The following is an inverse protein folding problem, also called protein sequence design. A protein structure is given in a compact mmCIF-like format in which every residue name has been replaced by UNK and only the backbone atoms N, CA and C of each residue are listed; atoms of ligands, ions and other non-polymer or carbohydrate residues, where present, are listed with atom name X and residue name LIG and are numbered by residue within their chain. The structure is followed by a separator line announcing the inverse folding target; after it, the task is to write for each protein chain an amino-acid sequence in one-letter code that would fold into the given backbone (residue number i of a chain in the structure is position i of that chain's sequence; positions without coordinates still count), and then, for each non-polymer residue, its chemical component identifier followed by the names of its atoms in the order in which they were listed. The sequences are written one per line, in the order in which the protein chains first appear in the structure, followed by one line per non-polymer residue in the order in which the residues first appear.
data_IF_528838247206
#
_entry.id   IF_528838247206
#
_cell.length_a   1.000
_cell.length_b   1.000
_cell.length_c   1.000
_cell.angle_alpha   90.00
_cell.angle_beta   90.00
_cell.angle_gamma   90.00
#
_symmetry.space_group_name_H-M   'P 1'
#
loop_
_entity.id
_entity.type
_entity.pdbx_description
1 polymer ?
#
# COMPACT_ATOMS: atom_id res chain seq x y z
N UNK A 1 -1.70 -11.29 91.35
CA UNK A 1 -0.12 -11.33 91.82
C UNK A 1 0.17 -10.71 90.71
N UNK A 2 0.17 -9.77 90.39
CA UNK A 2 1.81 -8.91 90.96
C UNK A 2 2.76 -9.48 89.99
N UNK A 3 3.33 -7.80 89.06
CA UNK A 3 4.32 -7.95 88.04
C UNK A 3 5.30 -8.63 88.70
N UNK A 4 6.83 -8.18 87.21
CA UNK A 4 7.54 -7.60 87.65
C UNK A 4 8.22 -6.32 86.70
N UNK A 5 8.32 -5.42 86.59
CA UNK A 5 9.15 -4.43 85.72
C UNK A 5 10.52 -5.06 85.45
N UNK A 6 11.08 -4.62 84.71
CA UNK A 6 12.41 -4.43 84.43
C UNK A 6 12.68 -3.20 82.93
N UNK A 7 13.47 -2.22 83.56
CA UNK A 7 13.73 -0.96 82.80
C UNK A 7 14.29 -0.95 81.02
N UNK A 8 14.11 0.08 80.89
CA UNK A 8 14.28 0.71 79.52
C UNK A 8 15.82 0.56 79.24
N UNK A 9 16.76 0.12 78.38
CA UNK A 9 17.67 0.10 77.79
C UNK A 9 17.30 0.81 76.21
N UNK A 10 17.40 2.13 76.70
CA UNK A 10 17.51 2.87 74.92
C UNK A 10 18.34 2.14 73.67
N UNK A 11 18.06 1.14 73.04
CA UNK A 11 18.60 1.06 71.53
C UNK A 11 17.45 2.51 71.15
N UNK A 12 18.15 3.45 70.86
CA UNK A 12 17.61 4.56 69.56
C UNK A 12 17.72 3.62 68.41
N UNK A 13 16.49 3.31 68.43
CA UNK A 13 16.46 3.19 66.67
C UNK A 13 16.48 4.37 65.80
N UNK A 14 17.69 4.51 65.48
CA UNK A 14 18.00 5.29 64.60
C UNK A 14 16.86 5.03 63.23
N UNK A 15 16.40 6.02 62.38
CA UNK A 15 16.17 5.42 61.04
C UNK A 15 17.66 5.15 60.46
N UNK A 16 17.51 3.65 59.72
CA UNK A 16 18.62 3.43 58.63
C UNK A 16 18.20 4.45 57.71
N UNK A 17 18.70 5.35 58.00
CA UNK A 17 18.42 6.77 56.88
C UNK A 17 19.66 5.65 55.41
N UNK A 18 19.12 5.19 54.76
CA UNK A 18 19.27 4.73 53.44
C UNK A 18 20.66 5.89 53.05
N UNK A 19 21.51 5.55 53.45
CA UNK A 19 22.26 6.26 52.89
C UNK A 19 23.48 6.28 51.71
N UNK A 20 22.17 6.87 50.84
CA UNK A 20 22.42 7.08 49.18
C UNK A 20 24.27 7.18 49.06
N UNK A 21 25.42 6.74 48.84
CA UNK A 21 26.26 7.22 48.22
C UNK A 21 26.63 7.70 47.18
N UNK A 22 26.87 9.17 46.51
CA UNK A 22 26.79 9.51 45.96
C UNK A 22 27.05 8.62 44.66
N UNK A 23 28.01 7.79 44.94
CA UNK A 23 28.81 6.88 44.03
C UNK A 23 27.54 5.84 43.85
N UNK A 24 26.64 5.39 44.75
CA UNK A 24 25.83 4.84 44.44
C UNK A 24 24.30 4.91 43.55
N UNK A 25 24.12 6.68 43.26
CA UNK A 25 23.85 7.13 42.55
C UNK A 25 23.99 7.33 41.36
N UNK A 26 25.71 7.62 41.03
CA UNK A 26 25.90 7.50 39.72
C UNK A 26 26.04 6.06 38.96
N UNK A 27 25.39 5.12 39.56
CA UNK A 27 25.50 3.60 39.38
C UNK A 27 23.88 3.51 38.39
N UNK A 28 22.93 3.74 39.51
CA UNK A 28 21.90 4.01 39.05
C UNK A 28 21.69 4.79 37.80
N UNK A 29 22.12 6.11 37.70
CA UNK A 29 21.98 6.73 36.64
C UNK A 29 22.98 5.62 35.45
N UNK A 30 23.92 4.97 35.14
CA UNK A 30 24.77 4.55 34.41
C UNK A 30 23.86 3.52 34.08
N UNK A 31 22.87 2.40 35.14
CA UNK A 31 21.99 0.92 34.47
C UNK A 31 21.22 2.00 33.67
N UNK A 32 20.21 3.52 34.32
CA UNK A 32 18.98 3.60 33.72
C UNK A 32 19.25 4.33 32.54
N UNK A 33 20.21 4.52 32.43
CA UNK A 33 20.97 5.05 30.57
C UNK A 33 21.33 3.72 29.89
N UNK A 34 22.11 3.00 30.59
CA UNK A 34 22.13 1.67 29.49
C UNK A 34 20.71 0.91 28.95
N UNK A 35 19.48 0.99 30.67
CA UNK A 35 18.62 0.35 30.12
C UNK A 35 17.71 1.83 29.09
N UNK A 36 17.73 2.89 29.13
CA UNK A 36 16.78 3.45 27.77
C UNK A 36 17.78 3.42 26.86
N UNK A 37 19.17 3.18 26.63
CA UNK A 37 19.96 2.74 25.25
C UNK A 37 19.60 1.74 24.88
N UNK A 38 19.19 0.51 25.20
CA UNK A 38 18.74 -0.71 24.82
C UNK A 38 17.29 -0.75 24.99
N UNK A 39 16.37 0.21 24.81
CA UNK A 39 15.13 0.68 24.66
C UNK A 39 15.49 1.23 23.60
N UNK A 40 15.58 2.28 23.23
CA UNK A 40 16.10 2.78 22.15
C UNK A 40 16.47 1.92 20.91
N UNK A 41 17.36 1.35 21.18
CA UNK A 41 17.73 0.06 20.15
C UNK A 41 16.45 -0.60 19.57
N UNK A 42 16.28 -1.54 20.88
CA UNK A 42 14.80 -2.00 20.02
C UNK A 42 13.74 -1.19 19.29
N UNK A 43 13.98 -0.31 19.86
CA UNK A 43 12.68 0.29 19.22
C UNK A 43 12.79 1.06 17.64
N UNK A 44 14.17 1.49 17.46
CA UNK A 44 14.45 1.69 16.04
C UNK A 44 14.99 0.15 15.33
N UNK A 45 14.76 -0.88 15.79
CA UNK A 45 14.92 -1.72 14.88
C UNK A 45 13.17 -1.75 14.39
N UNK A 46 12.36 -2.35 15.50
CA UNK A 46 11.17 -1.93 15.30
C UNK A 46 10.53 -0.85 14.32
N UNK A 47 10.90 0.06 14.33
CA UNK A 47 10.40 0.87 13.09
C UNK A 47 11.34 0.97 11.88
N UNK A 48 12.50 0.03 12.03
CA UNK A 48 13.04 0.04 10.44
C UNK A 48 11.99 -1.48 10.16
N UNK A 49 11.33 -2.09 10.54
CA UNK A 49 11.02 -3.33 10.59
C UNK A 49 9.32 -2.73 9.95
N UNK A 50 8.59 -1.58 10.51
CA UNK A 50 7.38 -0.77 10.29
C UNK A 50 7.37 -0.45 9.07
N UNK A 51 8.76 0.40 8.88
CA UNK A 51 9.06 0.42 7.24
C UNK A 51 8.96 -0.06 6.50
N UNK A 52 9.85 -1.45 6.40
CA UNK A 52 9.94 -2.43 5.62
C UNK A 52 8.24 -3.18 5.18
N UNK A 53 7.24 -3.64 6.49
CA UNK A 53 6.34 -3.97 6.16
C UNK A 53 5.42 -2.99 5.90
N UNK A 54 4.90 -1.47 6.25
CA UNK A 54 4.41 -0.59 4.84
C UNK A 54 5.04 -0.57 3.48
N UNK A 55 6.42 -0.63 3.37
CA UNK A 55 6.57 -0.24 1.76
C UNK A 55 5.89 -1.88 1.04
N UNK A 56 6.17 -3.14 1.92
CA UNK A 56 5.49 -4.12 1.08
C UNK A 56 3.70 -4.07 1.04
N UNK A 57 2.99 -3.65 2.22
CA UNK A 57 1.80 -3.43 1.71
C UNK A 57 1.58 -2.09 1.04
N UNK A 58 2.27 -1.59 0.71
CA UNK A 58 2.40 -0.49 -0.82
C UNK A 58 2.16 -1.07 -2.38
N UNK A 59 3.59 -2.22 -2.19
CA UNK A 59 3.23 -3.09 -3.20
C UNK A 59 2.14 -3.80 -3.58
N UNK A 60 1.36 -4.43 -2.74
CA UNK A 60 0.37 -5.50 -2.55
C UNK A 60 -1.10 -4.23 -3.09
N UNK A 61 -0.99 -3.09 -2.32
CA UNK A 61 -2.09 -2.00 -2.43
C UNK A 61 -2.18 -1.59 -3.85
N UNK A 62 -0.92 -1.58 -4.52
CA UNK A 62 -0.63 -0.69 -6.04
C UNK A 62 -1.24 -1.93 -7.02
N UNK A 63 -0.96 -3.38 -6.62
CA UNK A 63 -1.10 -4.29 -7.45
C UNK A 63 -2.78 -4.71 -7.33
N UNK A 64 -3.33 -4.35 -6.06
CA UNK A 64 -4.60 -4.73 -6.50
C UNK A 64 -5.34 -3.77 -6.42
N UNK A 65 -4.79 -2.82 -6.69
CA UNK A 65 -5.50 -1.59 -7.20
C UNK A 65 -5.48 -1.61 -9.02
N UNK A 66 -4.39 -2.11 -9.42
CA UNK A 66 -4.34 -2.26 -10.78
C UNK A 66 -5.50 -3.18 -11.25
N UNK A 67 -5.23 -4.37 -10.67
CA UNK A 67 -5.82 -5.72 -11.12
C UNK A 67 -7.72 -5.35 -10.76
N UNK A 68 -7.97 -5.32 -9.74
CA UNK A 68 -9.07 -4.37 -9.91
C UNK A 68 -9.69 -3.66 -10.42
N UNK A 69 -8.92 -2.53 -10.99
CA UNK A 69 -9.29 -1.72 -11.91
C UNK A 69 -10.04 -2.80 -13.56
N UNK A 70 -8.97 -3.22 -13.74
CA UNK A 70 -8.60 -4.30 -15.15
C UNK A 70 -9.80 -4.97 -14.99
N UNK A 71 -10.42 -5.58 -13.53
CA UNK A 71 -11.28 -6.54 -13.53
C UNK A 71 -12.74 -6.19 -13.91
N UNK A 72 -13.11 -4.35 -13.02
CA UNK A 72 -14.08 -4.06 -13.35
C UNK A 72 -14.09 -3.87 -14.89
N UNK A 73 -13.21 -3.06 -15.65
CA UNK A 73 -13.54 -2.95 -17.03
C UNK A 73 -14.16 -4.21 -17.67
N UNK A 74 -13.17 -5.32 -17.47
CA UNK A 74 -13.83 -6.74 -18.42
C UNK A 74 -15.78 -6.78 -17.73
N UNK A 75 -15.19 -6.68 -16.34
CA UNK A 75 -16.81 -6.95 -15.79
C UNK A 75 -17.89 -6.03 -16.63
N UNK A 76 -17.65 -4.63 -16.55
CA UNK A 76 -18.45 -3.79 -17.30
C UNK A 76 -19.19 -4.03 -19.02
N UNK A 77 -17.80 -4.42 -19.62
CA UNK A 77 -17.70 -5.07 -20.93
C UNK A 77 -17.76 -6.37 -21.26
N UNK A 78 -18.25 -7.00 -20.13
CA UNK A 78 -18.76 -8.48 -20.50
C UNK A 78 -20.17 -8.20 -20.14
N UNK A 79 -20.82 -6.96 -19.29
CA UNK A 79 -22.36 -7.02 -18.97
C UNK A 79 -22.76 -6.13 -20.39
N UNK A 80 -22.25 -5.42 -20.65
CA UNK A 80 -22.63 -4.65 -22.14
C UNK A 80 -22.63 -5.81 -23.01
N UNK A 81 -22.03 -6.36 -23.31
CA UNK A 81 -22.10 -7.60 -24.39
C UNK A 81 -23.46 -8.25 -24.00
N UNK A 82 -23.45 -9.39 -22.80
CA UNK A 82 -24.99 -9.79 -22.25
C UNK A 82 -25.82 -9.13 -22.65
N UNK A 83 -26.16 -8.01 -22.28
CA UNK A 83 -27.16 -6.93 -22.62
C UNK A 83 -27.78 -6.96 -24.42
N UNK A 84 -26.53 -6.76 -25.07
CA UNK A 84 -26.81 -6.79 -26.75
C UNK A 84 -26.94 -8.29 -27.34
N UNK A 85 -26.51 -9.11 -26.84
CA UNK A 85 -26.70 -10.57 -27.07
C UNK A 85 -28.51 -10.87 -26.60
N UNK A 86 -28.97 -10.22 -25.63
CA UNK A 86 -30.12 -10.20 -25.34
C UNK A 86 -30.54 -9.79 -25.81
N UNK A 87 -30.50 -8.61 -26.29
CA UNK A 87 -31.13 -7.88 -27.32
C UNK A 87 -31.52 -8.22 -28.72
N UNK A 88 -30.54 -9.15 -29.05
CA UNK A 88 -30.43 -9.74 -30.65
C UNK A 88 -31.25 -10.47 -30.20
N UNK A 89 -31.13 -11.32 -29.00
CA UNK A 89 -32.33 -12.31 -29.36
C UNK A 89 -33.56 -12.43 -29.22
N UNK A 90 -33.81 -11.10 -28.42
CA UNK A 90 -35.55 -10.63 -28.01
C UNK A 90 -36.01 -10.27 -29.63
N UNK A 91 -35.36 -9.48 -30.36
CA UNK A 91 -35.45 -9.25 -31.65
C UNK A 91 -35.70 -10.17 -32.86
N UNK A 92 -35.03 -11.35 -32.31
CA UNK A 92 -35.44 -12.65 -33.39
C UNK A 92 -36.57 -13.54 -33.27
N UNK A 93 -36.60 -13.63 -32.12
CA UNK A 93 -37.90 -14.06 -31.16
C UNK A 93 -39.09 -14.71 -32.01
N UNK A 94 -39.56 -12.99 -32.55
CA UNK A 94 -41.46 -12.85 -33.38
C UNK A 94 -40.83 -13.98 -34.59
N UNK A 95 -39.79 -13.61 -35.20
CA UNK A 95 -39.89 -14.16 -36.40
C UNK A 95 -39.98 -15.84 -36.49
N UNK A 96 -39.83 -16.68 -35.00
CA UNK A 96 -39.77 -18.14 -34.95
C UNK A 96 -41.51 -18.32 -34.95
N UNK A 97 -41.31 -19.79 -35.26
CA UNK A 97 -42.43 -20.55 -34.42
C UNK A 97 -43.35 -20.67 -33.64
N UNK A 98 -44.55 -20.36 -33.06
CA UNK A 98 -45.03 -20.50 -31.33
C UNK A 98 -44.29 -21.55 -30.48
N UNK A 99 -43.69 -22.65 -30.53
CA UNK A 99 -43.16 -23.69 -30.36
C UNK A 99 -42.13 -23.62 -30.15
N UNK A 100 -40.81 -22.93 -31.26
CA UNK A 100 -39.69 -22.72 -30.93
C UNK A 100 -39.66 -21.40 -30.27
N UNK A 101 -40.34 -20.54 -29.79
CA UNK A 101 -39.88 -19.16 -29.42
C UNK A 101 -40.18 -19.80 -28.00
N UNK A 102 -41.08 -20.95 -27.50
CA UNK A 102 -40.96 -21.11 -25.88
C UNK A 102 -40.07 -22.25 -25.52
N UNK A 103 -39.11 -23.13 -26.55
CA UNK A 103 -37.98 -23.70 -26.60
C UNK A 103 -36.47 -22.71 -26.70
N UNK A 104 -36.56 -21.17 -26.90
CA UNK A 104 -35.75 -20.60 -27.12
C UNK A 104 -35.67 -19.64 -25.90
N UNK A 105 -36.75 -19.05 -25.49
CA UNK A 105 -36.86 -18.62 -24.50
C UNK A 105 -36.71 -19.32 -22.91
N UNK A 106 -37.14 -20.94 -22.59
CA UNK A 106 -36.82 -21.35 -22.07
C UNK A 106 -34.93 -21.43 -21.89
N UNK A 107 -34.41 -21.70 -23.28
CA UNK A 107 -33.00 -21.82 -23.46
C UNK A 107 -31.91 -20.33 -22.85
N UNK A 108 -32.81 -19.32 -23.11
CA UNK A 108 -32.61 -17.66 -22.60
C UNK A 108 -32.31 -18.29 -21.24
N UNK A 109 -33.45 -17.84 -20.43
CA UNK A 109 -33.34 -18.36 -18.82
C UNK A 109 -32.42 -19.31 -18.42
N UNK A 110 -32.24 -20.19 -18.86
CA UNK A 110 -31.19 -21.32 -18.39
C UNK A 110 -29.71 -20.58 -18.89
N UNK A 111 -29.27 -20.04 -20.00
CA UNK A 111 -28.44 -19.25 -20.11
C UNK A 111 -27.25 -18.50 -19.26
N UNK A 112 -28.72 -17.42 -18.89
CA UNK A 112 -28.72 -16.25 -17.72
C UNK A 112 -28.29 -17.10 -16.30
N UNK A 113 -28.92 -18.69 -15.88
CA UNK A 113 -28.83 -18.37 -14.93
C UNK A 113 -27.56 -19.46 -14.48
N UNK A 114 -26.31 -19.10 -13.70
CA UNK A 114 -24.74 -19.29 -13.50
C UNK A 114 -24.77 -19.62 -12.18
N UNK A 115 -24.62 -21.20 -11.97
CA UNK A 115 -24.87 -21.45 -10.52
C UNK A 115 -23.31 -21.43 -9.92
N UNK A 116 -22.93 -21.36 -8.89
CA UNK A 116 -21.55 -21.39 -8.01
C UNK A 116 -20.79 -22.54 -8.38
N UNK A 117 -21.11 -23.86 -8.48
CA UNK A 117 -20.48 -24.87 -8.71
C UNK A 117 -19.96 -24.68 -10.06
N UNK A 118 -20.92 -23.99 -11.12
CA UNK A 118 -19.75 -23.89 -12.48
C UNK A 118 -19.70 -22.44 -12.89
N UNK A 119 -19.45 -21.29 -11.96
CA UNK A 119 -18.69 -20.25 -11.65
C UNK A 119 -17.69 -20.50 -10.77
N UNK A 120 -17.24 -21.60 -10.09
CA UNK A 120 -16.08 -22.41 -9.46
C UNK A 120 -15.20 -23.49 -10.45
N UNK A 121 -16.37 -24.04 -11.43
CA UNK A 121 -15.24 -24.92 -12.20
C UNK A 121 -14.46 -24.06 -13.14
N UNK A 122 -15.11 -22.68 -13.94
CA UNK A 122 -14.81 -21.89 -15.09
C UNK A 122 -13.60 -21.06 -14.17
N UNK A 123 -13.41 -20.47 -13.16
CA UNK A 123 -12.22 -19.95 -12.45
C UNK A 123 -11.06 -20.74 -12.82
N UNK A 124 -11.26 -22.10 -12.01
CA UNK A 124 -10.28 -23.03 -11.78
C UNK A 124 -9.43 -23.34 -13.05
N UNK A 125 -10.49 -23.61 -14.32
CA UNK A 125 -10.00 -23.85 -15.84
C UNK A 125 -9.50 -22.27 -15.99
N UNK A 126 -10.07 -21.22 -15.55
CA UNK A 126 -8.91 -19.99 -15.78
C UNK A 126 -7.84 -20.05 -15.54
N UNK A 127 -7.52 -20.33 -14.15
CA UNK A 127 -6.68 -20.20 -13.25
C UNK A 127 -5.58 -21.41 -13.84
N UNK A 128 -5.77 -22.29 -14.20
CA UNK A 128 -4.91 -23.49 -15.01
C UNK A 128 -4.41 -22.74 -16.45
N UNK A 129 -4.72 -21.83 -16.83
CA UNK A 129 -4.17 -21.57 -18.09
C UNK A 129 -3.63 -20.64 -17.70
N UNK A 130 -4.22 -19.30 -16.54
CA UNK A 130 -3.07 -18.48 -16.58
C UNK A 130 -1.66 -18.85 -16.27
N UNK A 131 -1.51 -20.15 -15.16
CA UNK A 131 -0.62 -20.03 -14.93
C UNK A 131 0.74 -20.82 -16.13
N UNK A 132 -0.16 -21.87 -16.80
CA UNK A 132 0.25 -22.04 -18.54
C UNK A 132 1.04 -21.31 -19.10
N UNK A 133 0.68 -19.86 -19.10
CA UNK A 133 0.69 -18.69 -19.55
C UNK A 133 2.17 -18.14 -19.15
N UNK A 134 2.29 -17.88 -17.86
CA UNK A 134 3.51 -17.84 -16.63
C UNK A 134 5.06 -18.17 -16.95
N UNK A 135 4.35 -19.86 -17.51
CA UNK A 135 5.85 -20.63 -17.85
C UNK A 135 6.37 -20.71 -19.00
N UNK A 136 4.89 -20.43 -19.69
CA UNK A 136 5.22 -19.69 -21.26
C UNK A 136 6.08 -18.29 -21.10
N UNK A 137 5.84 -17.48 -20.29
CA UNK A 137 6.70 -15.93 -20.46
C UNK A 137 8.13 -16.09 -20.24
N UNK A 138 8.72 -17.02 -19.29
CA UNK A 138 9.47 -16.92 -18.51
C UNK A 138 10.57 -18.36 -19.44
N UNK A 139 10.10 -18.35 -20.64
CA UNK A 139 10.68 -19.01 -21.58
C UNK A 139 11.49 -18.88 -22.65
N UNK A 140 11.21 -17.13 -22.37
CA UNK A 140 11.86 -16.42 -23.60
C UNK A 140 13.09 -16.25 -23.69
N UNK A 141 14.12 -16.72 -24.27
CA UNK A 141 15.51 -16.16 -24.16
C UNK A 141 15.54 -15.13 -24.84
N UNK A 142 16.24 -14.10 -23.30
CA UNK A 142 16.49 -12.82 -24.20
C UNK A 142 18.04 -13.10 -24.48
N UNK A 143 17.69 -12.97 -26.13
CA UNK A 143 18.82 -13.23 -27.08
C UNK A 143 19.39 -11.92 -27.32
N UNK A 144 20.70 -10.83 -26.86
CA UNK A 144 20.66 -9.55 -26.60
C UNK A 144 20.98 -9.32 -28.63
N UNK A 145 20.36 -8.93 -29.15
CA UNK A 145 20.49 -8.54 -30.69
C UNK A 145 21.48 -7.74 -30.60
N UNK A 146 22.94 -7.60 -31.13
CA UNK A 146 24.06 -6.66 -30.93
C UNK A 146 23.40 -5.43 -32.20
N UNK A 147 23.02 -4.50 -31.71
CA UNK A 147 22.87 -3.05 -32.05
C UNK A 147 24.25 -2.66 -32.57
N UNK A 148 24.17 -2.50 -33.89
CA UNK A 148 25.33 -1.53 -34.52
C UNK A 148 24.85 -1.19 -35.31
N UNK A 149 24.47 -0.07 -35.87
CA UNK A 149 24.37 1.46 -36.48
C UNK A 149 24.38 2.81 -35.59
N UNK A 150 25.36 3.38 -36.77
CA UNK A 150 26.21 4.30 -36.39
C UNK A 150 25.09 5.79 -36.80
N UNK A 151 24.67 6.43 -36.31
CA UNK A 151 24.15 8.12 -36.63
C UNK A 151 24.55 9.27 -37.74
N UNK A 152 23.99 9.22 -38.99
CA UNK A 152 24.40 10.35 -40.02
C UNK A 152 24.40 11.55 -38.98
N UNK A 153 26.12 12.40 -39.44
CA UNK A 153 26.23 13.69 -39.30
C UNK A 153 25.41 14.48 -40.17
N UNK A 154 24.81 15.55 -39.18
CA UNK A 154 24.56 16.90 -40.61
C UNK A 154 25.49 17.91 -40.21
N UNK A 155 25.17 18.61 -41.38
CA UNK A 155 26.61 20.29 -41.04
C UNK A 155 25.82 21.16 -40.65
N UNK A 156 26.30 22.10 -40.26
CA UNK A 156 26.45 23.47 -39.54
C UNK A 156 25.91 24.65 -40.51
N UNK A 157 25.50 25.52 -39.83
CA UNK A 157 24.73 26.74 -40.94
C UNK A 157 25.66 28.16 -40.76
N UNK A 158 25.57 29.10 -42.24
CA UNK A 158 25.88 30.09 -41.90
C UNK A 158 25.44 30.93 -42.09
N UNK A 159 25.55 32.18 -40.80
CA UNK A 159 25.31 33.28 -40.98
C UNK A 159 24.61 34.28 -41.73
N UNK A 160 23.32 35.06 -40.48
CA UNK A 160 23.58 36.63 -40.99
C UNK A 160 22.82 37.21 -39.10
N UNK A 161 24.01 38.41 -39.17
CA UNK A 161 23.96 38.99 -38.27
C UNK A 161 22.62 40.15 -37.89
N UNK A 162 22.85 41.42 -37.29
CA UNK A 162 22.31 41.25 -35.91
C UNK A 162 21.47 42.29 -35.02
N UNK A 163 20.60 41.79 -34.25
CA UNK A 163 20.05 43.21 -33.47
C UNK A 163 19.89 42.86 -32.18
N UNK A 164 19.92 44.08 -30.77
CA UNK A 164 19.72 44.55 -29.87
C UNK A 164 20.25 43.36 -28.37
N UNK A 165 21.09 44.07 -28.13
CA UNK A 165 21.30 44.91 -26.63
C UNK A 165 21.06 43.79 -24.99
N UNK A 166 22.09 43.78 -24.62
CA UNK A 166 22.47 43.20 -23.05
C UNK A 166 21.56 44.14 -22.01
N UNK A 167 21.50 43.86 -20.62
CA UNK A 167 22.02 42.57 -19.76
C UNK A 167 21.45 42.44 -18.32
N UNK A 168 21.77 42.19 -17.16
CA UNK A 168 21.28 41.72 -16.07
C UNK A 168 20.66 40.18 -15.57
N UNK A 169 21.13 39.92 -14.71
CA UNK A 169 22.28 39.46 -13.40
C UNK A 169 21.82 40.67 -11.98
N UNK A 170 21.72 39.82 -10.82
CA UNK A 170 22.22 39.09 -10.18
C UNK A 170 21.26 39.48 -8.58
N UNK A 171 20.92 38.06 -8.08
CA UNK A 171 21.68 37.45 -6.96
C UNK A 171 21.40 37.98 -5.50
N UNK A 172 21.85 36.86 -4.88
CA UNK A 172 22.13 37.17 -3.01
C UNK A 172 20.91 37.20 -2.16
N UNK A 173 20.35 36.69 -0.96
CA UNK A 173 21.24 36.30 -0.10
C UNK A 173 21.65 36.08 1.49
N UNK A 174 20.92 35.85 2.19
CA UNK A 174 21.81 35.41 3.87
C UNK A 174 21.07 34.63 4.72
N UNK A 175 21.69 33.91 5.27
CA UNK A 175 21.49 33.20 6.47
C UNK A 175 20.74 33.28 7.77
N UNK A 176 20.32 32.11 8.18
CA UNK A 176 20.87 31.56 9.76
C UNK A 176 19.79 32.03 11.12
N UNK A 177 19.10 31.40 11.94
CA UNK A 177 19.21 31.08 13.17
C UNK A 177 18.12 29.96 13.45
N UNK A 178 18.46 29.26 14.81
CA UNK A 178 18.14 28.59 15.21
C UNK A 178 16.68 28.24 16.09
N UNK A 179 16.42 27.21 16.45
CA UNK A 179 15.23 26.73 17.66
C UNK A 179 13.62 27.63 18.12
N UNK A 180 12.86 27.15 17.88
CA UNK A 180 11.90 26.48 19.39
C UNK A 180 10.55 26.11 18.45
N UNK A 181 10.23 25.05 19.32
CA UNK A 181 9.04 24.61 19.77
C UNK A 181 7.68 25.24 19.52
N UNK A 182 6.56 24.17 19.08
CA UNK A 182 5.24 23.92 19.26
C UNK A 182 4.15 25.04 19.10
N UNK A 183 3.10 24.66 17.76
CA UNK A 183 1.94 24.10 17.79
C UNK A 183 1.21 24.19 16.57
N UNK A 184 0.63 23.39 16.41
CA UNK A 184 -0.57 22.53 15.39
C UNK A 184 -1.05 21.36 15.35
N UNK A 185 -1.82 20.85 16.19
CA UNK A 185 -2.94 19.48 15.83
C UNK A 185 -3.09 19.87 14.14
N UNK A 186 -3.19 18.98 13.15
CA UNK A 186 -4.21 18.99 11.95
C UNK A 186 -4.23 17.28 12.39
N UNK A 187 -5.13 16.53 12.41
CA UNK A 187 -5.73 15.47 12.96
C UNK A 187 -6.56 15.55 11.82
N UNK A 188 -6.18 15.14 10.57
CA UNK A 188 -6.91 14.86 9.14
C UNK A 188 -7.35 13.20 9.30
N UNK A 189 -8.63 13.32 10.18
CA UNK A 189 -9.19 12.17 9.81
C UNK A 189 -9.24 11.70 8.53
N UNK A 190 -8.38 10.67 8.00
CA UNK A 190 -8.86 10.31 6.78
C UNK A 190 -9.85 8.68 7.15
N UNK A 191 -11.09 9.16 6.87
CA UNK A 191 -12.00 7.78 7.18
C UNK A 191 -11.52 7.25 5.58
N UNK A 192 -11.48 5.58 5.63
CA UNK A 192 -11.40 5.15 4.47
C UNK A 192 -13.43 5.46 4.06
N UNK A 193 -13.86 5.32 2.80
CA UNK A 193 -14.93 5.63 2.68
C UNK A 193 -15.41 3.97 2.37
N UNK A 194 -16.15 3.83 3.73
CA UNK A 194 -17.40 2.78 3.63
C UNK A 194 -18.33 3.33 2.39
N UNK A 195 -18.35 2.19 1.34
CA UNK A 195 -19.78 1.88 0.64
C UNK A 195 -19.51 3.30 -0.60
N UNK A 196 -18.98 2.78 -2.08
CA UNK A 196 -19.42 2.71 -3.50
C UNK A 196 -19.54 1.96 -4.40
N UNK A 197 -20.14 0.61 -3.65
CA UNK A 197 -20.23 -0.21 -4.83
C UNK A 197 -21.84 -1.15 -4.49
N UNK A 198 -22.53 -0.06 -4.21
CA UNK A 198 -24.07 -0.64 -4.57
C UNK A 198 -24.91 0.97 -4.84
N UNK A 199 -24.98 1.18 -6.05
CA UNK A 199 -26.13 1.71 -6.56
C UNK A 199 -26.42 1.51 -8.25
N UNK A 200 -28.22 0.84 -7.77
CA UNK A 200 -28.53 0.54 -8.69
C UNK A 200 -28.60 1.13 -10.12
N UNK A 201 -28.73 0.76 -11.60
CA UNK A 201 -28.95 0.69 -12.56
C UNK A 201 -29.12 -0.30 -13.76
#
# INVERSE_FOLDING_TARGET
MMFPQSRHSGSSHLPQQLKFTTSDSCDRIKDEFQLLQAQYHSLKLECDKLASEKSEMQRHYVMYYEMSYGLNIEMHKQAEIVKRLNGICAQVLPYLSQEHQQQVLGAIERAKQVTAPELNSIIRQQLQAHQLSQLQALALPLTPLPVGLQPPSLPAPRQVNPMSTCPGEASQGLESSRETSSKGEQNKSYTPGTSLFCSHV
#
